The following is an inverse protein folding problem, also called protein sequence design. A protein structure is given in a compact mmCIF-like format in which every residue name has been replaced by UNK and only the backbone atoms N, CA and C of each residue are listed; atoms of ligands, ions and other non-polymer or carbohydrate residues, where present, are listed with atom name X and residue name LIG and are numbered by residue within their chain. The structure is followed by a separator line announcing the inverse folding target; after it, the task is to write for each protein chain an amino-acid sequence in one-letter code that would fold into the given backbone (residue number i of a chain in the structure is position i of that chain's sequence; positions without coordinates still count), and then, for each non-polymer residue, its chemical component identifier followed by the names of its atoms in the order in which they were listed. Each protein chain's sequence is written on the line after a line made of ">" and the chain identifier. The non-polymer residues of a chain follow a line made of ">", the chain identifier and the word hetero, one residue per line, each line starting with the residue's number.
data_IF_058665598492
#
_entry.id   IF_058665598492
#
_cell.length_a   1.000
_cell.length_b   1.000
_cell.length_c   1.000
_cell.angle_alpha   90.00
_cell.angle_beta   90.00
_cell.angle_gamma   90.00
#
_symmetry.space_group_name_H-M   'P 1'
#
loop_
_entity.id
_entity.type
_entity.pdbx_description
1 polymer ?
#
# COMPACT_ATOMS: atom_id res chain seq x y z
N UNK A 1 41.92 7.78 -59.46
CA UNK A 1 40.74 8.32 -59.26
C UNK A 1 40.28 7.16 -57.81
N UNK A 2 40.81 7.94 -56.58
CA UNK A 2 40.67 7.39 -55.57
C UNK A 2 39.39 7.78 -55.24
N UNK A 3 38.01 6.81 -54.86
CA UNK A 3 36.63 7.12 -54.09
C UNK A 3 37.03 6.82 -52.55
N UNK A 4 36.53 7.78 -51.83
CA UNK A 4 37.20 7.75 -50.33
C UNK A 4 35.11 7.46 -49.72
N UNK A 5 35.27 6.33 -49.30
CA UNK A 5 34.06 5.90 -48.66
C UNK A 5 34.09 6.21 -47.23
N UNK A 6 33.49 7.50 -47.15
CA UNK A 6 32.84 7.98 -45.45
C UNK A 6 31.58 7.42 -44.59
N UNK A 7 32.33 6.50 -43.67
CA UNK A 7 31.75 5.89 -42.67
C UNK A 7 30.77 6.60 -41.67
N UNK A 8 29.99 7.02 -41.81
CA UNK A 8 29.12 7.65 -40.65
C UNK A 8 28.42 6.88 -39.68
N UNK A 9 29.24 6.89 -38.47
CA UNK A 9 29.03 6.42 -37.32
C UNK A 9 27.61 6.70 -36.36
N UNK A 10 26.57 6.08 -36.80
CA UNK A 10 25.61 6.98 -36.04
C UNK A 10 25.73 6.83 -34.63
N UNK A 11 25.89 7.18 -33.84
CA UNK A 11 25.73 7.11 -32.27
C UNK A 11 24.48 7.21 -31.82
N UNK A 12 23.76 6.16 -31.43
CA UNK A 12 22.19 6.25 -30.83
C UNK A 12 22.54 6.45 -29.04
N UNK A 13 22.45 7.71 -28.80
CA UNK A 13 22.22 8.32 -27.43
C UNK A 13 21.34 7.60 -26.96
N UNK A 14 21.35 6.53 -25.69
CA UNK A 14 20.01 6.05 -24.95
C UNK A 14 19.95 6.69 -23.98
N UNK A 15 19.36 8.35 -24.05
CA UNK A 15 19.30 8.97 -22.73
C UNK A 15 17.82 7.97 -21.96
N UNK A 16 18.83 7.50 -20.68
CA UNK A 16 18.14 6.81 -19.87
C UNK A 16 17.86 7.94 -18.79
N UNK A 17 16.56 8.26 -18.55
CA UNK A 17 15.30 8.61 -17.81
C UNK A 17 15.72 8.46 -16.11
N UNK A 18 17.17 8.51 -15.77
CA UNK A 18 17.36 9.04 -14.61
C UNK A 18 16.37 9.29 -13.85
N UNK A 19 14.96 8.90 -13.02
CA UNK A 19 13.88 9.75 -12.10
C UNK A 19 14.75 9.99 -10.96
N UNK A 20 14.68 10.92 -10.96
CA UNK A 20 15.09 12.35 -10.22
C UNK A 20 13.89 12.26 -9.44
N UNK A 21 14.24 11.50 -8.09
CA UNK A 21 12.78 11.72 -6.92
C UNK A 21 12.74 13.20 -6.47
N UNK A 22 12.00 13.98 -7.22
CA UNK A 22 11.83 15.21 -6.96
C UNK A 22 11.25 15.60 -5.63
N UNK A 23 11.39 16.46 -4.80
CA UNK A 23 11.41 16.58 -3.50
C UNK A 23 10.49 18.20 -4.06
N UNK A 24 8.79 17.81 -4.34
CA UNK A 24 7.49 18.68 -4.08
C UNK A 24 6.51 17.70 -5.25
N UNK A 25 6.75 16.74 -4.98
CA UNK A 25 4.88 15.85 -5.70
C UNK A 25 3.99 16.29 -5.04
N UNK A 26 2.91 16.47 -6.27
CA UNK A 26 1.54 16.78 -5.71
C UNK A 26 1.04 15.67 -4.67
N UNK A 27 1.62 14.44 -4.39
CA UNK A 27 1.53 13.76 -3.27
C UNK A 27 2.54 13.06 -3.09
N UNK A 28 2.60 12.72 -1.53
CA UNK A 28 3.60 12.34 -0.42
C UNK A 28 3.18 11.29 0.61
N UNK A 29 4.17 10.08 0.67
CA UNK A 29 3.75 9.25 1.66
C UNK A 29 4.39 9.96 3.06
N UNK A 30 4.15 10.79 4.65
CA UNK A 30 4.94 10.85 5.24
C UNK A 30 5.02 10.14 6.07
N UNK A 31 4.45 9.07 6.33
CA UNK A 31 4.88 7.44 7.34
C UNK A 31 3.96 6.69 6.83
N UNK A 32 4.84 5.35 7.14
CA UNK A 32 3.94 4.33 7.60
C UNK A 32 4.38 3.74 8.31
N UNK A 33 3.21 3.24 9.48
CA UNK A 33 3.15 2.48 10.74
C UNK A 33 2.08 1.21 10.28
N UNK A 34 2.32 0.15 11.27
CA UNK A 34 2.42 -1.01 11.75
C UNK A 34 1.87 -1.49 12.82
N UNK A 35 0.23 -2.21 13.40
CA UNK A 35 0.37 -2.39 14.64
C UNK A 35 -0.63 -3.88 14.61
N UNK A 36 -0.76 -4.69 15.84
CA UNK A 36 -1.44 -5.47 15.39
C UNK A 36 -2.81 -5.09 16.57
N UNK A 37 -3.99 -5.35 15.95
CA UNK A 37 -5.46 -4.79 16.68
C UNK A 37 -6.39 -5.87 16.79
N UNK A 38 -6.95 -5.82 17.75
CA UNK A 38 -8.05 -6.83 18.13
C UNK A 38 -9.33 -6.72 17.35
N UNK A 39 -9.54 -7.65 16.94
CA UNK A 39 -11.11 -7.46 16.12
C UNK A 39 -11.97 -6.72 17.22
N UNK A 40 -13.07 -6.13 16.43
CA UNK A 40 -14.10 -5.06 17.35
C UNK A 40 -15.38 -5.88 18.18
N UNK A 41 -15.71 -5.80 19.27
CA UNK A 41 -16.82 -6.21 19.55
C UNK A 41 -18.60 -5.52 19.18
N UNK A 42 -19.17 -5.99 18.64
CA UNK A 42 -20.26 -5.16 18.62
C UNK A 42 -21.40 -5.85 19.26
N UNK A 43 -22.32 -4.87 20.29
CA UNK A 43 -23.41 -5.00 20.69
C UNK A 43 -24.86 -5.07 19.70
N UNK A 44 -24.88 -6.19 19.09
CA UNK A 44 -26.64 -5.32 18.81
C UNK A 44 -27.65 -5.80 19.53
N UNK A 45 -28.78 -4.90 19.94
CA UNK A 45 -29.68 -4.92 20.40
C UNK A 45 -30.64 -5.79 20.30
N UNK A 46 -30.81 -6.65 20.57
CA UNK A 46 -31.60 -7.99 20.43
C UNK A 46 -31.64 -9.34 19.76
N UNK A 47 -30.25 -8.81 19.64
CA UNK A 47 -29.11 -10.77 18.76
C UNK A 47 -28.54 -11.50 20.08
N UNK A 48 -28.48 -12.29 19.89
CA UNK A 48 -27.62 -13.23 21.24
C UNK A 48 -26.00 -12.49 20.68
N UNK A 49 -25.31 -12.19 21.73
CA UNK A 49 -23.80 -11.28 21.52
C UNK A 49 -22.61 -12.32 21.18
N UNK A 50 -22.83 -12.18 19.51
CA UNK A 50 -21.25 -13.43 19.01
C UNK A 50 -20.18 -12.45 19.96
N UNK A 51 -19.48 -12.89 20.86
CA UNK A 51 -18.21 -13.13 21.23
C UNK A 51 -17.39 -12.80 20.23
N UNK A 52 -16.57 -11.76 19.11
CA UNK A 52 -15.59 -11.74 18.49
C UNK A 52 -14.42 -12.69 19.48
N UNK A 53 -13.64 -13.27 18.49
CA UNK A 53 -12.74 -14.43 19.29
C UNK A 53 -11.63 -13.12 19.15
N UNK A 54 -11.44 -12.14 19.44
CA UNK A 54 -10.53 -11.06 19.50
C UNK A 54 -8.79 -11.79 18.73
N UNK A 55 -9.10 -11.65 17.83
CA UNK A 55 -8.29 -12.24 16.69
C UNK A 55 -7.08 -11.12 16.79
N UNK A 56 -6.26 -10.77 16.24
CA UNK A 56 -4.94 -9.69 16.16
C UNK A 56 -4.97 -9.59 14.58
N UNK A 57 -5.35 -8.74 13.85
CA UNK A 57 -5.07 -8.08 12.38
C UNK A 57 -4.03 -7.99 12.37
N UNK A 58 -3.34 -7.83 12.04
CA UNK A 58 -2.61 -6.53 11.21
C UNK A 58 -3.08 -5.43 10.15
N UNK A 59 -2.56 -4.43 11.37
CA UNK A 59 -3.13 -2.71 10.58
C UNK A 59 -2.02 -2.33 9.74
N UNK A 60 -1.86 -1.86 8.79
CA UNK A 60 -1.21 -0.87 8.01
C UNK A 60 -1.75 0.38 7.69
N UNK A 61 -1.12 1.33 8.36
CA UNK A 61 -1.69 2.94 8.11
C UNK A 61 -0.74 3.74 7.58
N UNK A 62 -0.81 4.07 6.57
CA UNK A 62 -0.11 5.14 5.78
C UNK A 62 -0.39 6.81 5.47
N UNK A 63 -0.19 7.61 6.41
CA UNK A 63 -0.17 8.95 6.19
C UNK A 63 0.22 9.39 5.57
N UNK A 64 -0.40 10.29 4.51
CA UNK A 64 0.35 10.68 3.18
C UNK A 64 -0.38 12.53 3.04
N UNK A 65 -0.18 13.44 1.84
CA UNK A 65 0.01 14.86 1.28
C UNK A 65 -0.94 14.67 0.51
N UNK A 66 -1.64 15.25 0.32
CA UNK A 66 -2.61 15.68 -0.93
C UNK A 66 -2.22 17.37 -0.95
N UNK A 67 -1.57 17.95 -2.15
CA UNK A 67 -1.62 19.33 -2.69
C UNK A 67 -2.68 20.24 -3.76
N UNK A 68 -2.94 18.73 -4.65
CA UNK A 68 -3.93 19.58 -5.26
C UNK A 68 -5.42 19.74 -4.35
N UNK A 69 -6.51 20.83 -4.77
CA UNK A 69 -7.33 21.09 -4.02
C UNK A 69 -8.91 20.18 -4.04
N UNK A 70 -8.50 19.46 -4.84
CA UNK A 70 -9.30 18.57 -5.37
C UNK A 70 -8.57 17.23 -6.25
N UNK A 71 -8.86 15.78 -6.22
CA UNK A 71 -8.31 14.55 -7.03
C UNK A 71 -9.14 13.81 -6.97
N UNK A 72 -9.52 12.90 -7.83
CA UNK A 72 -10.97 12.35 -8.10
C UNK A 72 -10.84 10.43 -7.46
N UNK A 73 -9.32 10.42 -7.78
CA UNK A 73 -8.82 8.94 -7.60
C UNK A 73 -7.70 8.95 -7.23
N UNK A 74 -7.01 8.39 -6.57
CA UNK A 74 -5.53 8.01 -6.24
C UNK A 74 -5.98 6.16 -5.86
N UNK A 75 -5.11 5.53 -6.25
CA UNK A 75 -4.52 4.44 -5.82
C UNK A 75 -3.19 4.02 -4.90
N UNK A 76 -3.94 3.52 -4.07
CA UNK A 76 -2.33 3.15 -3.35
C UNK A 76 -2.35 1.64 -3.48
N UNK A 77 -0.97 1.37 -4.09
CA UNK A 77 -0.38 -0.27 -3.76
C UNK A 77 0.38 -0.24 -2.69
N UNK A 78 0.21 -1.32 -1.87
CA UNK A 78 0.73 -1.98 -0.75
C UNK A 78 1.10 -3.66 -1.11
N UNK A 79 2.86 -3.51 -0.46
CA UNK A 79 3.36 -4.65 -0.78
C UNK A 79 3.95 -5.02 0.90
N UNK A 80 3.66 -5.72 1.27
CA UNK A 80 4.17 -6.21 2.66
C UNK A 80 4.85 -7.64 2.56
N UNK A 81 6.01 -7.86 2.74
CA UNK A 81 7.09 -8.41 3.11
C UNK A 81 6.60 -9.48 4.65
N UNK A 82 6.65 -10.28 4.61
CA UNK A 82 5.86 -11.50 5.60
C UNK A 82 6.19 -12.91 5.34
N UNK A 83 7.23 -13.63 6.19
CA UNK A 83 7.92 -15.00 5.88
C UNK A 83 8.37 -15.04 4.24
N UNK A 84 9.27 -14.29 4.32
CA UNK A 84 10.08 -14.52 2.21
C UNK A 84 8.56 -14.26 1.59
N UNK A 85 7.66 -13.81 1.57
CA UNK A 85 7.06 -13.93 0.37
C UNK A 85 5.87 -12.44 0.55
N UNK A 86 5.52 -12.14 -0.68
CA UNK A 86 5.08 -10.09 -0.97
C UNK A 86 3.64 -10.53 -0.61
N UNK A 87 2.92 -9.71 0.31
CA UNK A 87 1.71 -10.00 0.43
C UNK A 87 1.56 -8.59 -0.82
N UNK A 88 0.89 -8.71 -1.61
CA UNK A 88 0.22 -7.10 -2.34
C UNK A 88 -1.81 -6.92 -2.36
N UNK A 89 -1.84 -5.76 -1.98
CA UNK A 89 -2.97 -5.47 -2.65
C UNK A 89 -3.31 -3.66 -2.83
N UNK A 90 -4.72 -3.28 -3.49
CA UNK A 90 -4.66 -2.03 -3.50
C UNK A 90 -5.65 -1.09 -2.66
N UNK A 91 -5.97 -0.41 -2.47
CA UNK A 91 -6.96 0.46 -2.07
C UNK A 91 -6.89 2.10 -2.80
N UNK A 92 -7.98 1.83 -3.15
CA UNK A 92 -8.59 3.06 -4.15
C UNK A 92 -9.28 4.05 -3.52
N UNK A 93 -8.98 5.36 -3.53
CA UNK A 93 -9.37 6.33 -2.45
C UNK A 93 -9.81 7.29 -3.76
N UNK A 94 -10.94 8.08 -3.44
CA UNK A 94 -12.12 8.80 -4.20
C UNK A 94 -12.14 9.85 -3.52
N UNK A 95 -12.45 11.26 -4.48
CA UNK A 95 -12.79 12.69 -3.58
C UNK A 95 -12.23 13.06 -2.73
N UNK A 96 -10.87 12.77 -2.75
CA UNK A 96 -9.34 13.46 -2.25
C UNK A 96 -9.26 14.70 -1.63
N UNK A 97 -9.34 15.43 -1.28
CA UNK A 97 -9.59 16.87 -1.05
C UNK A 97 -7.89 17.52 -0.48
N UNK A 98 -7.22 18.67 -1.11
CA UNK A 98 -6.03 19.28 -0.27
C UNK A 98 -5.88 18.51 1.14
N UNK A 99 -4.84 17.98 1.63
CA UNK A 99 -4.50 18.16 2.96
C UNK A 99 -3.15 17.19 3.51
N UNK A 100 -2.58 17.81 4.81
CA UNK A 100 -1.27 17.19 5.43
C UNK A 100 -1.21 15.84 5.61
N UNK A 101 -2.51 15.83 6.11
CA UNK A 101 -2.94 14.30 7.29
C UNK A 101 -3.89 13.36 7.30
N UNK A 102 -3.55 13.18 5.44
CA UNK A 102 -4.44 11.92 5.49
C UNK A 102 -4.31 10.93 5.26
N UNK A 103 -5.05 9.73 5.44
CA UNK A 103 -4.87 8.48 5.72
C UNK A 103 -5.48 7.21 4.86
N UNK A 104 -4.68 6.53 4.70
CA UNK A 104 -5.12 5.21 3.69
C UNK A 104 -4.50 4.03 4.82
N UNK A 105 -5.22 2.98 4.62
CA UNK A 105 -5.07 1.69 5.58
C UNK A 105 -5.32 0.57 4.31
N UNK A 106 -4.91 -0.78 4.87
CA UNK A 106 -4.75 -1.85 4.36
C UNK A 106 -4.76 -2.77 5.96
N UNK A 107 -5.49 -4.03 5.80
CA UNK A 107 -5.16 -5.16 7.00
C UNK A 107 -4.63 -6.58 6.38
N UNK A 108 -4.35 -7.47 6.79
CA UNK A 108 -3.85 -8.89 6.88
C UNK A 108 -5.16 -9.30 8.35
N UNK A 109 -5.57 -10.55 7.55
CA UNK A 109 -6.31 -11.04 8.59
C UNK A 109 -5.86 -12.35 9.74
N UNK A 110 -6.03 -12.35 10.64
CA UNK A 110 -5.16 -13.28 11.66
C UNK A 110 -4.48 -14.57 11.04
N UNK A 111 -5.74 -15.29 10.17
CA UNK A 111 -5.42 -16.64 9.69
C UNK A 111 -4.16 -16.62 8.52
N UNK A 112 -4.43 -15.04 7.98
CA UNK A 112 -3.20 -15.42 6.87
C UNK A 112 -1.82 -15.16 7.72
N UNK A 113 -1.92 -14.49 8.44
CA UNK A 113 -0.49 -14.24 9.43
C UNK A 113 -0.43 -15.22 10.15
N UNK A 114 -1.03 -16.02 10.60
CA UNK A 114 -0.59 -17.37 11.41
C UNK A 114 0.00 -18.66 10.52
N UNK A 115 -0.79 -18.14 9.26
CA UNK A 115 -0.35 -19.17 7.67
C UNK A 115 1.25 -19.15 7.52
N UNK A 116 1.32 -17.43 7.22
CA UNK A 116 2.77 -17.07 6.92
C UNK A 116 4.28 -17.04 8.01
N UNK A 117 3.63 -16.66 8.99
CA UNK A 117 4.47 -16.69 10.50
C UNK A 117 4.48 -18.07 11.26
N UNK A 118 4.13 -18.97 10.60
CA UNK A 118 3.68 -20.66 10.90
C UNK A 118 3.89 -20.77 12.84
N UNK A 119 2.63 -19.15 13.06
CA UNK A 119 2.84 -19.12 14.73
C UNK A 119 1.31 -18.67 14.85
N UNK A 120 0.72 -19.32 16.22
CA UNK A 120 -0.45 -18.88 16.89
C UNK A 120 -0.64 -17.38 17.03
N UNK A 121 0.31 -16.93 17.82
CA UNK A 121 0.53 -15.46 17.79
C UNK A 121 1.66 -14.59 17.14
N UNK A 122 0.78 -14.26 16.39
CA UNK A 122 1.41 -13.75 15.32
C UNK A 122 2.18 -12.28 16.33
N UNK A 123 3.61 -11.53 15.76
CA UNK A 123 3.73 -10.43 16.28
C UNK A 123 4.50 -9.33 15.22
N UNK A 124 4.42 -8.28 15.38
CA UNK A 124 4.89 -7.03 14.46
C UNK A 124 6.67 -7.66 14.05
N UNK A 125 7.49 -7.94 14.61
CA UNK A 125 8.67 -8.82 14.10
C UNK A 125 8.32 -9.28 12.80
N UNK A 126 7.64 -10.32 12.69
CA UNK A 126 7.33 -11.49 11.50
C UNK A 126 7.23 -10.34 10.40
N UNK A 127 6.97 -9.43 10.37
CA UNK A 127 6.88 -8.64 9.35
C UNK A 127 8.19 -7.66 9.02
N UNK A 128 8.46 -7.98 7.76
CA UNK A 128 10.38 -7.95 7.58
C UNK A 128 9.84 -6.23 6.91
N UNK A 129 9.28 -6.25 6.06
CA UNK A 129 9.84 -4.57 4.80
C UNK A 129 8.10 -4.71 4.56
N UNK A 130 7.52 -3.10 4.46
CA UNK A 130 6.16 -2.55 4.06
C UNK A 130 6.97 -1.28 2.98
N UNK A 131 6.12 -1.84 2.01
CA UNK A 131 6.69 -0.60 0.55
C UNK A 131 4.84 0.01 0.03
N UNK A 132 4.75 1.10 -0.16
CA UNK A 132 3.54 2.02 -0.60
C UNK A 132 3.82 2.82 -1.58
N UNK A 133 3.01 2.59 -2.77
CA UNK A 133 3.17 3.61 -4.17
C UNK A 133 1.89 4.39 -4.11
N UNK A 134 2.40 5.46 -4.25
CA UNK A 134 0.68 6.26 -4.61
C UNK A 134 0.67 6.29 -6.33
N UNK A 135 -0.43 5.65 -6.81
CA UNK A 135 -0.13 6.08 -8.17
C UNK A 135 -1.41 6.52 -8.85
N UNK A 136 -1.52 7.61 -10.04
CA UNK A 136 -2.23 8.11 -9.94
C UNK A 136 -2.48 8.12 -11.88
N UNK A 137 -3.79 7.82 -12.31
CA UNK A 137 -3.11 7.46 -13.72
C UNK A 137 -2.68 6.45 -14.27
N UNK A 138 -2.41 5.73 -13.66
CA UNK A 138 -1.16 4.62 -14.25
C UNK A 138 0.27 5.18 -13.30
N UNK A 139 0.84 6.40 -13.45
CA UNK A 139 1.67 6.75 -12.64
C UNK A 139 1.92 6.72 -11.73
N UNK A 140 3.28 6.24 -11.12
CA UNK A 140 4.17 6.26 -9.56
C UNK A 140 3.97 7.75 -9.27
N UNK A 141 3.56 8.25 -8.16
CA UNK A 141 3.39 9.56 -7.74
C UNK A 141 4.48 9.78 -6.72
N UNK A 142 4.27 8.56 -6.06
CA UNK A 142 5.31 8.65 -4.97
C UNK A 142 5.17 7.05 -4.32
N UNK A 143 6.34 6.81 -4.01
CA UNK A 143 7.12 5.24 -3.05
C UNK A 143 7.93 5.63 -1.87
N UNK A 144 6.97 5.07 -0.63
CA UNK A 144 8.00 4.95 0.51
C UNK A 144 7.76 3.46 0.71
N UNK A 145 9.31 3.33 1.62
CA UNK A 145 9.47 1.67 2.26
C UNK A 145 10.06 2.29 3.41
N UNK A 146 9.12 1.05 4.45
CA UNK A 146 9.87 1.57 5.75
C UNK A 146 10.69 1.23 6.49
N UNK A 147 11.42 0.17 5.94
CA UNK A 147 12.80 -0.38 6.01
C UNK A 147 13.69 -0.30 4.57
N UNK A 148 14.94 0.10 5.05
CA UNK A 148 15.86 0.64 4.29
C UNK A 148 16.26 -1.08 3.80
N UNK A 149 16.33 -1.22 2.12
CA UNK A 149 16.41 -2.37 1.55
C UNK A 149 16.66 -1.89 -0.13
N UNK A 150 17.01 -3.29 -0.56
CA UNK A 150 17.05 -3.22 -1.89
C UNK A 150 15.71 -2.55 -2.93
N UNK A 151 15.55 -1.29 -3.70
CA UNK A 151 14.47 -0.33 -3.88
C UNK A 151 13.47 -0.95 -4.67
N UNK A 152 13.66 -2.65 -5.30
CA UNK A 152 12.75 -3.01 -5.94
C UNK A 152 12.10 -4.72 -5.12
N UNK A 153 12.43 -4.93 -4.33
CA UNK A 153 12.44 -6.29 -3.66
C UNK A 153 10.97 -7.21 -3.48
N UNK A 154 9.78 -6.14 -3.81
CA UNK A 154 8.65 -6.53 -4.15
C UNK A 154 8.06 -6.68 -5.64
N UNK A 155 8.82 -6.91 -6.05
CA UNK A 155 8.89 -7.41 -7.61
C UNK A 155 9.94 -8.36 -7.84
N UNK A 156 10.62 -8.67 -7.17
CA UNK A 156 11.78 -9.91 -7.32
C UNK A 156 11.15 -11.16 -6.70
N UNK A 157 10.50 -10.88 -5.23
CA UNK A 157 9.96 -12.04 -4.45
C UNK A 157 8.98 -12.85 -4.85
N UNK A 158 8.50 -13.87 -4.60
CA UNK A 158 7.27 -14.62 -4.37
C UNK A 158 6.15 -13.63 -4.04
N UNK A 159 5.05 -13.03 -5.38
CA UNK A 159 3.79 -12.50 -4.72
C UNK A 159 2.70 -13.02 -4.52
N UNK A 160 2.12 -12.87 -3.26
CA UNK A 160 0.60 -13.51 -2.63
C UNK A 160 -0.14 -12.28 -2.90
N UNK A 161 -1.24 -12.60 -3.71
CA UNK A 161 -2.61 -11.60 -3.69
C UNK A 161 -3.74 -12.32 -3.08
N UNK A 162 -4.85 -11.42 -2.33
CA UNK A 162 -5.87 -11.82 -1.63
C UNK A 162 -5.61 -12.12 0.17
N UNK A 163 -4.65 -11.71 0.58
CA UNK A 163 -4.09 -11.57 1.65
C UNK A 163 -4.16 -10.51 2.36
N UNK A 164 -4.64 -9.17 1.62
CA UNK A 164 -4.48 -7.80 2.19
C UNK A 164 -6.61 -7.33 1.59
N UNK A 165 -6.90 -6.77 2.89
CA UNK A 165 -8.05 -6.07 2.74
C UNK A 165 -8.74 -5.05 3.06
N UNK A 166 -8.99 -4.20 2.16
CA UNK A 166 -8.92 -2.90 2.61
C UNK A 166 -10.29 -2.66 3.78
N UNK A 167 -10.44 -1.69 4.42
CA UNK A 167 -11.41 -1.28 5.58
C UNK A 167 -12.72 -1.83 5.20
N UNK A 168 -13.31 -1.87 4.22
CA UNK A 168 -14.57 -2.23 4.03
C UNK A 168 -14.63 -3.45 3.85
N UNK A 169 -13.46 -4.41 3.81
CA UNK A 169 -13.71 -5.58 4.04
C UNK A 169 -13.27 -6.07 4.68
N UNK A 170 -13.05 -5.62 5.86
CA UNK A 170 -12.82 -5.95 7.40
C UNK A 170 -14.27 -5.77 8.48
N UNK A 171 -14.12 -6.34 9.62
CA UNK A 171 -14.43 -5.84 10.86
C UNK A 171 -14.58 -4.53 11.34
N UNK A 172 -13.41 -3.73 10.99
CA UNK A 172 -13.32 -2.66 11.14
C UNK A 172 -14.40 -1.62 10.07
N UNK A 173 -14.67 -1.84 8.66
CA UNK A 173 -15.46 -1.07 7.99
C UNK A 173 -16.40 -0.08 8.92
N UNK A 174 -17.20 -0.15 9.95
CA UNK A 174 -17.61 0.85 10.77
C UNK A 174 -17.06 2.05 11.69
N UNK A 175 -16.07 1.43 11.94
CA UNK A 175 -14.63 2.18 12.51
C UNK A 175 -14.11 3.47 11.89
N UNK A 176 -14.10 4.29 12.68
CA UNK A 176 -12.88 5.21 11.91
C UNK A 176 -13.45 6.17 10.45
N UNK A 177 -14.75 6.22 10.39
CA UNK A 177 -15.16 6.44 8.73
C UNK A 177 -14.17 7.66 7.85
N UNK A 178 -14.47 8.50 9.65
CA UNK A 178 -13.82 10.08 9.75
C UNK A 178 -12.59 10.16 9.37
N UNK A 179 -11.86 9.31 9.40
CA UNK A 179 -9.99 9.18 10.00
C UNK A 179 -9.22 8.73 8.45
N UNK A 180 -9.97 7.82 8.12
CA UNK A 180 -9.69 7.40 6.62
C UNK A 180 -10.42 7.95 5.12
N UNK A 181 -9.41 8.09 4.34
CA UNK A 181 -10.07 8.72 2.59
C UNK A 181 -11.16 7.91 2.14
N UNK A 182 -11.99 8.04 1.89
CA UNK A 182 -12.82 7.43 1.19
C UNK A 182 -12.84 6.35 0.05
N UNK A 183 -13.04 5.10 0.39
CA UNK A 183 -12.76 4.18 -0.40
C UNK A 183 -13.41 3.77 -1.37
N UNK A 184 -13.34 3.92 -2.83
CA UNK A 184 -14.00 3.15 -3.81
C UNK A 184 -15.06 2.24 -3.86
N UNK A 185 -15.91 2.35 -3.48
CA UNK A 185 -16.93 1.34 -3.32
C UNK A 185 -16.64 0.09 -4.84
N UNK A 186 -16.81 -1.45 -4.53
CA UNK A 186 -16.26 -2.53 -5.41
C UNK A 186 -17.84 -2.23 -6.50
N UNK A 187 -17.26 -2.22 -8.06
CA UNK A 187 -18.07 -1.95 -9.31
C UNK A 187 -19.36 -2.79 -8.43
N UNK A 188 -20.63 -2.88 -8.39
CA UNK A 188 -21.70 -3.58 -8.48
C UNK A 188 -21.88 -4.12 -10.20
#
# INVERSE_FOLDING_TARGET
>A
MHRKIALTILVSLCTGSAFAKGRGGEFRINKITRDLITSPDFNFSGAEQQRSNHERWLRVDVQFSAAPAFTDELTFKYYILVGGKVLTGEAIHVDILAGRELYSVMYVPPHALAYLLHTRTPNTNGIENIAVQIVQKGEVKDEFMLARGRPDWFTTLPALSGFLLNKNETPFAPLFWDHYEQIKPAGR
#
